data_IF_752490980272
#
_entry.id   IF_752490980272
#
_cell.length_a   1.000
_cell.length_b   1.000
_cell.length_c   1.000
_cell.angle_alpha   90.00
_cell.angle_beta   90.00
_cell.angle_gamma   90.00
#
_symmetry.space_group_name_H-M   'P 1'
#
loop_
_entity.id
_entity.type
_entity.pdbx_description
1 polymer ?
#
# COMPACT_ATOMS: atom_id res chain seq x y z
N UNK A 1 -48.58 -38.28 0.22
CA UNK A 1 -49.02 -37.47 1.57
C UNK A 1 -49.99 -36.91 1.67
N UNK A 2 -51.30 -37.29 2.69
CA UNK A 2 -52.36 -36.63 2.76
C UNK A 2 -52.30 -34.87 2.75
N UNK A 3 -53.37 -34.40 2.15
CA UNK A 3 -53.10 -32.76 1.97
C UNK A 3 -53.31 -32.31 3.66
N UNK A 4 -53.73 -32.80 4.60
CA UNK A 4 -53.65 -32.49 5.73
C UNK A 4 -52.57 -32.23 6.22
N UNK A 5 -51.18 -33.34 6.21
CA UNK A 5 -50.15 -33.38 6.04
C UNK A 5 -49.51 -32.02 6.01
N UNK A 6 -50.20 -31.66 4.78
CA UNK A 6 -49.08 -30.72 3.61
C UNK A 6 -49.72 -29.36 4.19
N UNK A 7 -50.71 -28.75 4.97
CA UNK A 7 -52.01 -27.91 5.21
C UNK A 7 -50.95 -27.57 6.86
N UNK A 8 -50.60 -28.66 7.64
CA UNK A 8 -50.65 -28.30 8.78
C UNK A 8 -48.43 -27.62 8.86
N UNK A 9 -47.85 -28.67 7.98
CA UNK A 9 -46.51 -28.63 7.51
C UNK A 9 -46.26 -26.97 7.25
N UNK A 10 -47.15 -26.03 6.18
CA UNK A 10 -47.29 -24.52 5.68
C UNK A 10 -47.52 -23.97 6.68
N UNK A 11 -49.04 -24.49 7.45
CA UNK A 11 -49.04 -23.15 8.90
C UNK A 11 -47.98 -23.16 9.86
N UNK A 12 -47.25 -24.28 9.96
CA UNK A 12 -46.53 -24.81 11.03
C UNK A 12 -45.14 -23.49 10.75
N UNK A 13 -44.66 -23.81 9.67
CA UNK A 13 -43.19 -23.41 8.81
C UNK A 13 -43.56 -21.54 9.13
N UNK A 14 -45.21 -21.64 8.40
CA UNK A 14 -45.46 -19.89 8.41
C UNK A 14 -45.41 -19.35 9.00
N UNK A 15 -46.42 -19.54 10.38
CA UNK A 15 -46.29 -19.21 11.86
C UNK A 15 -44.85 -18.79 12.36
N UNK A 16 -43.88 -19.80 12.22
CA UNK A 16 -42.42 -20.15 12.47
C UNK A 16 -41.80 -19.03 12.09
N UNK A 17 -41.65 -18.74 10.30
CA UNK A 17 -41.03 -17.64 10.17
C UNK A 17 -41.86 -16.18 10.10
N UNK A 18 -42.51 -16.33 10.44
CA UNK A 18 -43.17 -15.04 11.23
C UNK A 18 -42.76 -14.89 12.20
N UNK A 19 -43.05 -15.24 13.20
CA UNK A 19 -42.20 -15.57 14.58
C UNK A 19 -40.52 -15.26 14.69
N UNK A 20 -39.71 -15.91 13.71
CA UNK A 20 -38.29 -15.88 13.84
C UNK A 20 -37.79 -14.55 13.20
N UNK A 21 -38.74 -13.57 12.12
CA UNK A 21 -38.91 -12.88 11.24
C UNK A 21 -38.62 -11.35 12.22
N UNK A 22 -39.60 -11.61 12.97
CA UNK A 22 -40.07 -10.45 14.17
C UNK A 22 -39.54 -10.65 15.29
N UNK A 23 -38.64 -11.85 15.76
CA UNK A 23 -37.91 -12.06 16.90
C UNK A 23 -36.63 -11.52 16.89
N UNK A 24 -35.85 -11.79 15.25
CA UNK A 24 -35.04 -11.34 15.09
C UNK A 24 -34.56 -9.90 14.60
N UNK A 25 -36.15 -9.61 14.22
CA UNK A 25 -36.00 -7.68 13.83
C UNK A 25 -36.31 -6.92 15.11
N UNK A 26 -36.64 -7.72 16.66
CA UNK A 26 -36.85 -6.54 17.56
C UNK A 26 -35.76 -7.19 17.98
N UNK A 27 -34.65 -8.14 18.12
CA UNK A 27 -33.64 -8.23 18.89
C UNK A 27 -32.80 -7.20 18.04
N UNK A 28 -32.49 -7.32 16.95
CA UNK A 28 -31.31 -6.40 15.62
C UNK A 28 -31.72 -4.78 16.79
N UNK A 29 -33.16 -4.68 16.79
CA UNK A 29 -33.17 -2.84 17.11
C UNK A 29 -32.57 -3.03 18.72
N UNK A 30 -33.14 -3.72 19.04
CA UNK A 30 -32.36 -3.72 20.95
C UNK A 30 -31.02 -3.52 21.09
N UNK A 31 -30.07 -4.61 20.21
CA UNK A 31 -28.48 -4.06 20.28
C UNK A 31 -27.68 -2.58 19.36
N UNK A 32 -29.03 -2.69 18.87
CA UNK A 32 -28.92 -1.19 18.22
C UNK A 32 -28.94 0.15 19.06
N UNK A 33 -30.11 -0.44 19.47
CA UNK A 33 -30.35 0.84 20.72
C UNK A 33 -29.78 1.37 21.58
N UNK A 34 -29.14 -0.41 22.22
CA UNK A 34 -28.12 -0.59 23.31
C UNK A 34 -26.47 0.38 22.64
N UNK A 35 -26.10 -0.08 21.56
CA UNK A 35 -25.08 0.50 20.93
C UNK A 35 -25.02 1.97 20.79
N UNK A 36 -26.60 2.47 20.69
CA UNK A 36 -26.04 4.09 20.33
C UNK A 36 -26.46 4.51 21.49
N UNK A 37 -27.03 3.79 22.78
CA UNK A 37 -27.02 4.71 23.95
C UNK A 37 -25.29 5.13 24.48
N UNK A 38 -25.03 3.43 24.32
CA UNK A 38 -23.17 3.45 24.78
C UNK A 38 -22.50 4.46 24.16
N UNK A 39 -22.48 4.71 22.52
CA UNK A 39 -22.07 5.85 22.11
C UNK A 39 -22.00 7.03 22.21
N UNK A 40 -23.95 7.27 22.92
CA UNK A 40 -23.88 8.57 23.61
C UNK A 40 -23.04 9.31 24.73
N UNK A 41 -23.10 7.92 25.62
CA UNK A 41 -22.55 8.05 27.40
C UNK A 41 -21.29 8.11 26.73
N UNK A 42 -20.38 7.92 25.77
CA UNK A 42 -18.81 8.31 25.44
C UNK A 42 -18.58 9.88 25.70
N UNK A 43 -19.61 11.03 26.24
CA UNK A 43 -18.94 12.39 26.50
C UNK A 43 -18.25 12.42 27.71
N UNK A 44 -17.69 11.67 27.88
CA UNK A 44 -16.61 11.48 29.50
C UNK A 44 -14.91 11.13 29.25
N UNK A 45 -15.06 10.30 27.72
CA UNK A 45 -13.69 9.96 27.07
C UNK A 45 -12.77 11.05 26.56
N UNK A 46 -11.77 11.91 26.92
CA UNK A 46 -10.67 12.72 26.18
C UNK A 46 -10.09 11.64 25.47
N UNK A 47 -10.25 12.11 23.91
CA UNK A 47 -9.56 11.13 23.38
C UNK A 47 -8.28 11.29 23.29
N UNK A 48 -7.53 9.89 23.34
CA UNK A 48 -6.35 9.36 23.34
C UNK A 48 -6.40 10.15 22.22
N UNK A 49 -4.91 10.88 22.15
CA UNK A 49 -4.11 11.66 21.11
C UNK A 49 -3.49 11.03 20.03
N UNK A 50 -4.33 10.80 19.27
CA UNK A 50 -3.85 9.91 18.07
C UNK A 50 -2.70 10.94 17.93
N UNK A 51 -1.73 10.53 17.24
CA UNK A 51 -1.27 10.83 16.41
C UNK A 51 -1.22 11.63 14.67
N UNK A 52 -2.46 12.47 15.03
CA UNK A 52 -2.68 12.83 13.44
C UNK A 52 -2.67 14.69 13.58
N UNK A 53 -2.03 15.17 12.38
CA UNK A 53 -1.71 16.23 12.64
C UNK A 53 -2.40 17.00 12.54
N UNK A 54 -3.90 17.00 12.31
CA UNK A 54 -5.33 17.85 12.12
C UNK A 54 -5.64 17.15 13.76
N UNK A 55 -6.49 18.37 14.62
CA UNK A 55 -7.24 18.32 15.53
C UNK A 55 -8.76 18.41 14.72
N UNK A 56 -9.06 16.99 14.55
CA UNK A 56 -10.74 16.66 14.52
C UNK A 56 -11.33 17.35 15.52
N UNK A 57 -12.18 18.50 14.98
CA UNK A 57 -13.49 18.97 15.98
C UNK A 57 -14.27 17.35 16.64
N UNK A 58 -14.55 17.10 18.10
CA UNK A 58 -14.81 16.53 18.53
C UNK A 58 -16.41 15.88 18.17
N UNK A 59 -16.89 17.24 17.57
CA UNK A 59 -18.49 16.92 17.56
C UNK A 59 -18.22 15.91 16.04
N UNK A 60 -17.43 16.55 14.96
CA UNK A 60 -17.46 15.84 13.62
C UNK A 60 -17.26 14.50 13.74
N UNK A 61 -16.18 13.99 14.54
CA UNK A 61 -15.64 12.66 15.06
C UNK A 61 -16.76 11.79 15.03
N UNK A 62 -17.81 12.31 16.21
CA UNK A 62 -19.25 11.88 17.18
C UNK A 62 -19.90 11.70 15.97
N UNK A 63 -20.09 12.64 15.45
CA UNK A 63 -21.31 12.51 13.71
C UNK A 63 -21.17 11.28 12.95
N UNK A 64 -20.10 11.32 12.91
CA UNK A 64 -18.67 10.40 11.89
C UNK A 64 -19.20 8.79 12.61
N UNK A 65 -18.81 8.60 13.68
CA UNK A 65 -18.84 7.54 14.48
C UNK A 65 -20.34 6.66 14.40
N UNK A 66 -21.74 8.04 15.27
CA UNK A 66 -23.13 7.76 14.89
C UNK A 66 -23.57 6.71 13.61
N UNK A 67 -22.94 7.37 12.49
CA UNK A 67 -23.41 7.73 11.29
C UNK A 67 -22.62 6.29 10.69
N UNK A 68 -21.14 5.73 10.79
CA UNK A 68 -20.53 4.55 10.68
C UNK A 68 -21.06 3.29 11.56
N UNK A 69 -22.11 3.44 12.51
CA UNK A 69 -22.18 2.44 13.19
C UNK A 69 -23.87 2.42 12.51
N UNK A 70 -24.94 3.76 12.40
CA UNK A 70 -26.07 2.88 11.73
C UNK A 70 -25.93 2.89 10.75
N UNK A 71 -24.68 2.72 9.11
CA UNK A 71 -24.69 2.13 8.19
C UNK A 71 -24.21 0.83 8.74
N UNK A 72 -23.63 0.00 9.41
CA UNK A 72 -23.03 -1.11 9.47
C UNK A 72 -24.27 -2.28 9.91
N UNK A 73 -24.92 -1.35 10.98
CA UNK A 73 -26.18 -1.96 11.17
C UNK A 73 -27.46 -2.24 10.34
N UNK A 74 -27.67 -1.37 9.35
CA UNK A 74 -28.37 -1.22 8.62
C UNK A 74 -28.33 -2.44 7.41
N UNK A 75 -27.01 -2.87 6.96
CA UNK A 75 -26.67 -3.79 6.17
C UNK A 75 -27.03 -5.00 7.01
N UNK A 76 -26.15 -5.57 8.18
CA UNK A 76 -26.09 -6.78 8.77
C UNK A 76 -28.01 -7.01 9.09
N UNK A 77 -28.98 -6.04 9.26
CA UNK A 77 -30.14 -5.95 9.00
C UNK A 77 -31.22 -6.38 8.18
N UNK A 78 -30.26 -5.67 6.94
CA UNK A 78 -31.06 -6.51 5.62
C UNK A 78 -30.48 -8.09 5.50
N UNK A 79 -29.11 -8.09 5.71
CA UNK A 79 -28.64 -9.35 5.20
C UNK A 79 -28.97 -10.57 6.17
N UNK A 80 -29.37 -10.30 7.31
CA UNK A 80 -30.10 -11.10 8.12
C UNK A 80 -31.33 -11.40 7.60
N UNK A 81 -32.22 -10.35 7.44
CA UNK A 81 -33.46 -10.38 7.10
C UNK A 81 -33.71 -10.98 5.55
N UNK A 82 -32.99 -10.79 5.01
CA UNK A 82 -32.73 -11.27 3.58
C UNK A 82 -32.66 -13.33 3.44
N UNK A 83 -31.56 -13.35 4.19
CA UNK A 83 -31.09 -14.70 4.70
C UNK A 83 -32.38 -15.58 5.86
N UNK A 84 -32.98 -15.22 6.13
CA UNK A 84 -34.16 -15.72 7.14
C UNK A 84 -35.01 -15.64 6.27
N UNK A 85 -35.90 -14.49 5.42
CA UNK A 85 -36.26 -14.71 4.32
C UNK A 85 -36.40 -15.71 3.29
N UNK A 86 -35.04 -16.12 2.90
CA UNK A 86 -34.68 -16.98 1.93
C UNK A 86 -34.60 -18.00 2.03
N UNK A 87 -34.76 -18.73 3.56
CA UNK A 87 -34.35 -20.22 3.59
C UNK A 87 -36.04 -20.44 4.43
N UNK A 88 -36.51 -19.20 4.98
CA UNK A 88 -38.16 -19.62 5.10
C UNK A 88 -38.90 -19.71 3.54
N UNK A 89 -38.25 -19.43 2.50
CA UNK A 89 -38.96 -18.84 1.45
C UNK A 89 -38.66 -20.96 0.99
N UNK A 90 -37.53 -21.29 0.99
CA UNK A 90 -36.73 -22.61 0.93
C UNK A 90 -37.50 -24.08 1.52
N UNK A 91 -38.06 -23.03 2.77
CA UNK A 91 -38.68 -24.74 3.61
C UNK A 91 -40.30 -24.82 3.70
N UNK A 92 -41.14 -23.38 2.59
CA UNK A 92 -42.35 -23.85 2.50
C UNK A 92 -42.25 -24.61 0.38
N UNK A 93 -41.64 -24.10 0.44
CA UNK A 93 -41.47 -24.95 -1.08
C UNK A 93 -40.79 -26.18 -1.07
N UNK A 94 -40.12 -26.68 -0.34
CA UNK A 94 -40.19 -28.00 0.38
C UNK A 94 -41.07 -29.38 -0.27
N UNK A 95 -42.04 -29.16 0.74
CA UNK A 95 -43.56 -29.90 -0.03
C UNK A 95 -43.27 -30.29 -1.07
N UNK A 96 -43.43 -29.20 -1.68
CA UNK A 96 -43.68 -29.33 -3.48
C UNK A 96 -42.73 -30.28 -4.04
N UNK A 97 -41.16 -30.34 -3.78
CA UNK A 97 -40.48 -30.67 -4.27
C UNK A 97 -40.42 -32.47 -4.53
N UNK A 98 -41.50 -32.59 -3.86
CA UNK A 98 -41.97 -34.59 -3.94
C UNK A 98 -42.62 -35.10 -4.87
N UNK A 99 -43.03 -33.59 -5.86
CA UNK A 99 -43.90 -33.99 -7.30
C UNK A 99 -42.96 -34.04 -8.43
N UNK A 100 -41.33 -33.61 -7.97
CA UNK A 100 -40.56 -33.74 -8.93
C UNK A 100 -39.76 -35.03 -8.53
N UNK A 101 -39.31 -35.77 -10.35
CA UNK A 101 -37.63 -36.41 -9.87
C UNK A 101 -37.10 -36.51 -8.86
N UNK A 102 -36.14 -36.93 -8.04
CA UNK A 102 -35.71 -37.08 -7.38
C UNK A 102 -34.38 -36.54 -7.75
N UNK A 103 -33.86 -37.07 -8.77
CA UNK A 103 -32.81 -37.09 -10.11
C UNK A 103 -32.70 -35.75 -10.25
N UNK A 104 -33.50 -35.21 -10.58
CA UNK A 104 -33.94 -33.62 -11.09
C UNK A 104 -33.30 -32.57 -10.06
N UNK A 105 -34.02 -32.69 -8.94
CA UNK A 105 -33.31 -32.47 -7.63
C UNK A 105 -31.87 -32.14 -6.82
N UNK A 106 -31.84 -33.64 -7.28
CA UNK A 106 -30.26 -33.68 -6.82
C UNK A 106 -29.31 -32.91 -7.69
N UNK A 107 -29.59 -32.84 -8.91
CA UNK A 107 -28.48 -31.96 -10.41
C UNK A 107 -28.88 -30.90 -9.64
N UNK A 108 -30.05 -30.11 -9.59
CA UNK A 108 -30.33 -28.87 -9.28
C UNK A 108 -29.15 -28.15 -8.00
N UNK A 109 -29.58 -29.34 -7.02
CA UNK A 109 -28.94 -28.97 -5.36
C UNK A 109 -27.65 -29.07 -5.96
N UNK A 110 -27.00 -29.94 -6.29
CA UNK A 110 -25.48 -30.01 -6.38
C UNK A 110 -24.84 -29.24 -7.58
N UNK A 111 -25.30 -28.32 -8.72
CA UNK A 111 -24.88 -27.51 -9.75
C UNK A 111 -25.58 -26.07 -8.60
N UNK A 112 -26.42 -25.92 -7.96
CA UNK A 112 -26.56 -24.55 -7.15
C UNK A 112 -24.77 -24.58 -5.76
N UNK A 113 -24.99 -26.04 -5.14
CA UNK A 113 -24.38 -25.73 -4.26
C UNK A 113 -22.87 -25.73 -4.99
N UNK A 114 -21.91 -25.91 -6.23
CA UNK A 114 -20.82 -25.76 -7.01
C UNK A 114 -20.60 -23.83 -6.98
N UNK A 115 -21.81 -23.66 -7.86
CA UNK A 115 -21.49 -22.45 -8.32
C UNK A 115 -21.38 -21.15 -6.51
N UNK A 116 -22.20 -21.82 -5.31
CA UNK A 116 -22.62 -21.28 -3.86
C UNK A 116 -21.02 -21.10 -3.79
N UNK A 117 -20.23 -22.35 -4.01
CA UNK A 117 -19.05 -22.80 -3.35
C UNK A 117 -17.81 -21.70 -4.23
N UNK A 118 -17.82 -22.01 -5.66
CA UNK A 118 -17.21 -20.71 -6.33
C UNK A 118 -17.56 -19.72 -5.82
N UNK A 119 -18.46 -19.04 -5.96
CA UNK A 119 -19.00 -17.76 -5.46
C UNK A 119 -18.40 -17.09 -4.01
N UNK A 120 -17.90 -17.56 -3.25
CA UNK A 120 -17.75 -17.95 -1.81
C UNK A 120 -16.24 -18.05 -1.78
N UNK A 121 -15.55 -18.47 -2.64
CA UNK A 121 -13.92 -19.09 -2.45
C UNK A 121 -13.58 -17.75 -1.83
N UNK A 122 -13.46 -16.33 -2.50
CA UNK A 122 -12.52 -15.55 -2.39
C UNK A 122 -12.92 -14.79 -0.56
N UNK A 123 -14.09 -15.09 -0.16
CA UNK A 123 -14.52 -14.55 1.09
C UNK A 123 -13.68 -15.80 2.14
N UNK A 124 -14.11 -16.74 1.57
CA UNK A 124 -13.30 -18.16 2.61
C UNK A 124 -11.65 -18.14 2.38
N UNK A 125 -11.51 -18.03 0.99
CA UNK A 125 -9.57 -17.50 0.95
C UNK A 125 -9.12 -16.71 2.16
N UNK A 126 -10.03 -15.36 2.15
CA UNK A 126 -9.42 -14.26 3.14
C UNK A 126 -9.36 -14.52 4.69
N UNK A 127 -10.53 -15.26 5.03
CA UNK A 127 -11.14 -15.11 6.34
C UNK A 127 -10.11 -16.76 6.66
N UNK A 128 -9.78 -17.75 6.14
CA UNK A 128 -8.49 -18.39 6.18
C UNK A 128 -7.32 -17.92 6.73
N UNK A 129 -7.01 -16.92 5.32
CA UNK A 129 -5.89 -16.49 5.78
C UNK A 129 -5.39 -15.42 7.10
N UNK A 130 -6.63 -15.03 7.28
CA UNK A 130 -6.74 -13.67 8.71
C UNK A 130 -6.51 -14.50 9.92
N UNK A 131 -7.09 -15.80 9.85
CA UNK A 131 -6.87 -17.00 10.64
C UNK A 131 -5.45 -17.09 11.17
N UNK A 132 -4.76 -17.40 9.48
CA UNK A 132 -3.52 -17.68 9.81
C UNK A 132 -2.58 -17.18 10.15
N UNK A 133 -2.73 -15.65 9.92
CA UNK A 133 -2.00 -14.28 9.95
C UNK A 133 -1.78 -13.78 11.34
N UNK A 134 -2.95 -14.19 11.87
CA UNK A 134 -3.49 -13.75 13.32
C UNK A 134 -2.89 -15.01 14.18
N UNK A 135 -2.27 -16.58 13.90
CA UNK A 135 -1.84 -17.63 15.26
C UNK A 135 -0.08 -17.48 13.97
N UNK A 136 0.28 -17.43 13.21
CA UNK A 136 1.98 -17.79 12.66
C UNK A 136 2.54 -16.58 13.08
N UNK A 137 1.74 -14.82 12.60
CA UNK A 137 2.53 -13.58 13.14
C UNK A 137 3.34 -13.46 11.92
N UNK A 138 3.14 -13.79 10.89
CA UNK A 138 4.35 -13.28 9.98
C UNK A 138 4.32 -12.03 9.73
N UNK A 139 3.73 -11.44 10.23
CA UNK A 139 2.88 -9.82 10.27
C UNK A 139 2.71 -9.57 11.38
N UNK A 140 2.82 -8.09 12.52
CA UNK A 140 2.03 -7.98 13.46
C UNK A 140 1.49 -5.98 13.38
N UNK A 141 0.57 -6.35 13.75
CA UNK A 141 0.24 -4.40 14.34
C UNK A 141 1.53 -4.14 14.48
N UNK A 142 2.08 -2.68 14.06
CA UNK A 142 3.12 -1.90 14.73
C UNK A 142 4.41 -2.25 13.82
N UNK A 143 4.23 -3.76 12.67
CA UNK A 143 5.67 -4.16 11.97
C UNK A 143 5.34 -2.93 10.97
N UNK A 144 6.85 -2.49 10.70
CA UNK A 144 6.86 -2.16 9.18
C UNK A 144 6.88 -2.93 8.11
N UNK A 145 6.90 -2.95 7.39
CA UNK A 145 6.46 -3.69 6.03
C UNK A 145 6.82 -3.20 5.05
N UNK A 146 7.27 -4.05 3.81
CA UNK A 146 7.25 -3.20 2.41
C UNK A 146 6.55 -4.89 1.66
N UNK A 147 5.19 -4.15 0.74
CA UNK A 147 4.51 -4.62 0.01
C UNK A 147 4.49 -4.34 -0.82
N UNK A 148 4.61 -5.19 -2.32
CA UNK A 148 4.06 -4.17 -3.45
C UNK A 148 4.79 -2.84 -3.89
N UNK A 149 6.07 -2.75 -3.64
CA UNK A 149 6.70 -1.88 -3.83
C UNK A 149 6.63 -0.34 -2.78
N UNK A 150 5.46 -0.65 -1.58
CA UNK A 150 5.42 0.60 -0.76
C UNK A 150 5.46 0.20 0.82
N UNK A 151 6.25 0.73 0.75
CA UNK A 151 6.63 1.25 2.59
C UNK A 151 5.97 1.43 3.64
N UNK A 152 5.20 0.87 4.40
CA UNK A 152 4.40 1.32 5.56
C UNK A 152 4.38 0.62 7.11
N UNK A 153 3.66 1.10 7.50
CA UNK A 153 3.31 0.50 9.00
C UNK A 153 1.81 -0.78 9.37
N UNK A 154 1.88 -1.78 9.51
CA UNK A 154 0.78 -2.48 9.55
C UNK A 154 -0.20 -1.72 10.42
N UNK A 155 -1.36 -1.31 10.45
CA UNK A 155 -1.91 -0.09 11.39
C UNK A 155 -3.08 -1.18 12.12
N UNK A 156 -3.85 -2.05 11.07
CA UNK A 156 -4.85 -3.23 11.52
C UNK A 156 -4.48 -4.39 10.63
N UNK A 157 -5.16 -5.50 11.39
CA UNK A 157 -5.27 -6.76 10.79
C UNK A 157 -6.36 -7.31 11.47
N UNK A 158 -8.03 -7.29 10.22
CA UNK A 158 -8.92 -7.14 10.45
C UNK A 158 -9.00 -9.06 9.75
N UNK A 159 -10.27 -9.52 9.50
CA UNK A 159 -10.69 -10.76 9.79
C UNK A 159 -10.56 -11.25 8.54
N UNK A 160 -10.70 -10.11 7.40
CA UNK A 160 -10.49 -10.35 5.55
C UNK A 160 -9.42 -9.10 5.33
N UNK A 161 -8.66 -8.29 5.93
CA UNK A 161 -8.33 -7.31 5.04
C UNK A 161 -6.83 -7.01 6.15
N UNK A 162 -5.59 -6.91 5.94
CA UNK A 162 -4.87 -6.43 6.49
C UNK A 162 -4.62 -4.71 6.20
N UNK A 163 -4.65 -3.76 7.13
CA UNK A 163 -3.98 -2.27 6.47
C UNK A 163 -3.23 -1.83 6.77
N UNK A 164 -2.19 -1.46 5.75
CA UNK A 164 -0.98 -0.69 5.87
C UNK A 164 -0.77 1.01 5.67
N UNK A 165 -0.24 1.38 6.33
CA UNK A 165 -0.57 2.74 6.22
C UNK A 165 0.82 3.70 5.88
N UNK A 166 0.80 3.75 4.62
CA UNK A 166 2.23 4.06 3.74
C UNK A 166 2.44 5.17 4.42
N UNK A 167 4.27 6.05 4.11
CA UNK A 167 4.82 7.12 4.66
C UNK A 167 3.91 8.37 4.78
N UNK A 168 2.75 8.26 3.23
CA UNK A 168 2.00 9.56 3.64
C UNK A 168 0.95 9.58 3.52
N UNK A 169 0.41 8.60 4.76
CA UNK A 169 -0.57 8.79 5.20
C UNK A 169 -2.15 7.92 4.87
N UNK A 170 -1.59 7.66 3.50
CA UNK A 170 -2.54 6.80 3.16
C UNK A 170 -2.31 5.33 3.23
N UNK A 171 -3.90 4.58 3.21
CA UNK A 171 -3.79 3.15 3.66
C UNK A 171 -4.41 2.68 2.93
N UNK A 172 -3.38 1.64 2.72
CA UNK A 172 -3.00 0.46 1.76
C UNK A 172 -3.74 -0.60 2.07
N UNK A 173 -4.96 -0.77 1.66
CA UNK A 173 -5.78 -1.92 1.82
C UNK A 173 -6.00 -3.03 0.98
N UNK A 174 -5.38 -4.30 2.17
CA UNK A 174 -4.61 -5.48 0.91
C UNK A 174 -5.56 -6.88 1.65
N UNK A 175 -6.50 -7.10 0.45
CA UNK A 175 -7.19 -8.79 0.58
C UNK A 175 -6.25 -9.85 2.09
N UNK A 176 -6.34 -10.50 2.97
CA UNK A 176 -5.62 -11.64 4.09
C UNK A 176 -4.74 -12.55 2.71
N UNK A 177 -5.82 -13.07 1.99
CA UNK A 177 -4.99 -14.06 0.87
C UNK A 177 -4.23 -13.46 0.24
N UNK A 178 -4.23 -12.24 -0.41
CA UNK A 178 -3.27 -11.26 -0.94
C UNK A 178 -1.91 -11.55 -0.38
N UNK A 179 -2.12 -10.63 1.02
CA UNK A 179 -1.40 -9.90 2.22
C UNK A 179 -0.30 -11.99 2.09
N UNK A 180 -0.90 -13.35 2.55
CA UNK A 180 0.13 -14.62 2.47
C UNK A 180 0.33 -15.28 1.47
N UNK A 181 -0.10 -14.59 0.14
CA UNK A 181 0.41 -15.74 -1.12
C UNK A 181 1.33 -14.78 -1.32
N UNK A 182 1.68 -13.48 -1.51
CA UNK A 182 2.69 -12.94 -1.72
C UNK A 182 3.86 -12.86 -1.00
N UNK A 183 5.24 -12.53 -1.51
CA UNK A 183 6.67 -12.30 -0.91
C UNK A 183 6.23 -10.77 -0.05
N UNK A 184 6.54 -10.33 0.92
CA UNK A 184 6.64 -9.23 1.79
C UNK A 184 7.70 -9.27 2.44
N UNK A 185 8.64 -8.02 2.65
CA UNK A 185 9.82 -7.77 3.66
C UNK A 185 9.09 -6.99 4.55
N UNK A 186 9.21 -7.61 6.05
CA UNK A 186 9.00 -7.48 7.35
C UNK A 186 10.39 -7.15 7.53
N UNK A 187 10.77 -4.98 8.10
CA UNK A 187 11.59 -5.10 8.43
C UNK A 187 11.78 -4.86 10.01
N UNK A 188 10.80 -5.36 10.40
CA UNK A 188 10.47 -5.21 12.13
C UNK A 188 10.45 -6.78 13.06
N UNK A 189 10.31 -7.82 12.57
CA UNK A 189 10.22 -9.13 13.04
C UNK A 189 10.30 -9.44 13.98
N UNK A 190 11.71 -9.65 14.33
CA UNK A 190 12.62 -9.64 14.80
C UNK A 190 12.87 -8.73 15.92
N UNK A 191 14.00 -7.63 14.96
CA UNK A 191 13.77 -6.61 15.87
C UNK A 191 13.78 -5.54 14.81
N UNK A 192 14.16 -4.19 15.31
CA UNK A 192 13.88 -2.99 14.38
C UNK A 192 15.08 -2.36 14.09
N UNK A 193 16.56 -2.94 14.26
CA UNK A 193 17.67 -2.08 13.99
C UNK A 193 17.54 -2.41 12.04
N UNK A 194 18.34 -1.58 11.67
CA UNK A 194 18.25 -1.64 10.27
C UNK A 194 19.58 -1.15 9.72
N UNK A 195 20.65 -1.65 8.47
CA UNK A 195 21.69 -1.27 8.39
C UNK A 195 21.13 -0.62 6.98
N UNK A 196 21.09 0.45 6.77
CA UNK A 196 21.22 1.27 5.75
C UNK A 196 22.20 1.75 5.25
N UNK A 197 22.31 1.93 3.57
CA UNK A 197 23.44 2.27 2.69
C UNK A 197 22.90 3.70 1.70
N UNK A 198 23.91 4.30 1.69
CA UNK A 198 23.54 5.45 0.13
C UNK A 198 25.11 5.18 0.09
N UNK A 199 23.94 5.04 -1.38
CA UNK A 199 24.79 4.72 -2.95
C UNK A 199 24.94 6.22 -3.32
N UNK A 200 26.27 6.48 -3.81
CA UNK A 200 26.95 7.81 -4.31
C UNK A 200 28.18 7.71 -5.60
N UNK A 201 28.57 8.44 -6.66
CA UNK A 201 29.43 8.72 -7.40
C UNK A 201 30.82 9.68 -6.81
N UNK A 202 31.75 9.22 -7.74
CA UNK A 202 32.58 10.20 -7.17
C UNK A 202 33.11 9.79 -8.62
N UNK A 203 34.16 11.22 -9.19
CA UNK A 203 34.88 11.00 -10.44
C UNK A 203 36.36 10.17 -10.06
N UNK A 204 37.13 9.55 -11.21
CA UNK A 204 38.21 8.67 -11.05
C UNK A 204 39.65 9.84 -10.47
N UNK A 205 39.36 11.12 -10.41
CA UNK A 205 40.30 12.35 -10.51
C UNK A 205 40.24 12.07 -8.64
N UNK A 206 39.22 11.43 -8.12
CA UNK A 206 38.83 11.70 -6.43
C UNK A 206 40.45 11.05 -5.50
N UNK A 207 40.63 11.18 -4.06
CA UNK A 207 41.06 10.63 -3.35
C UNK A 207 40.31 9.48 -3.12
N UNK A 208 40.38 8.63 -2.87
CA UNK A 208 39.69 7.58 -2.65
C UNK A 208 39.69 7.51 -0.78
N UNK A 209 40.98 7.79 -0.43
CA UNK A 209 40.88 7.60 1.27
C UNK A 209 40.19 8.81 1.85
N UNK A 210 40.38 10.05 1.23
CA UNK A 210 39.81 11.17 1.93
C UNK A 210 37.95 11.15 1.21
N UNK A 211 37.60 10.62 0.26
CA UNK A 211 35.95 10.23 -0.03
C UNK A 211 35.52 9.25 0.82
N UNK A 212 36.18 8.04 1.32
CA UNK A 212 36.11 7.06 2.17
C UNK A 212 35.80 7.57 3.62
N UNK A 213 36.98 8.31 4.42
CA UNK A 213 36.94 9.14 5.50
C UNK A 213 35.66 9.93 5.57
N UNK A 214 35.23 10.93 4.67
CA UNK A 214 34.21 11.93 4.33
C UNK A 214 33.15 10.88 4.79
N UNK A 215 32.81 9.87 3.74
CA UNK A 215 31.69 9.31 4.02
C UNK A 215 31.68 8.62 5.51
N UNK A 216 32.49 7.99 5.80
CA UNK A 216 31.81 7.48 6.82
C UNK A 216 31.70 8.48 8.14
N UNK A 217 32.31 9.27 8.19
CA UNK A 217 32.39 10.58 8.73
C UNK A 217 30.67 11.42 8.97
N UNK A 218 30.62 11.48 7.79
CA UNK A 218 29.21 11.67 7.14
C UNK A 218 27.64 10.46 7.84
N UNK A 219 28.17 9.67 8.19
CA UNK A 219 27.68 8.67 8.75
C UNK A 219 28.09 8.90 10.34
N UNK A 220 28.92 9.06 10.91
CA UNK A 220 28.89 9.30 12.04
C UNK A 220 28.42 10.18 13.06
N UNK A 221 27.76 11.54 12.14
CA UNK A 221 27.66 12.93 12.25
C UNK A 221 26.22 12.92 12.65
N UNK A 222 25.75 11.53 12.06
CA UNK A 222 23.99 12.04 12.32
C UNK A 222 23.52 11.34 13.29
N UNK A 223 22.75 12.15 13.98
CA UNK A 223 22.05 11.43 15.25
C UNK A 223 20.71 10.22 15.09
N UNK A 224 20.96 9.82 13.55
CA UNK A 224 20.26 9.09 13.60
C UNK A 224 21.45 7.78 13.80
N UNK A 225 22.10 7.54 13.56
CA UNK A 225 22.77 6.83 13.79
C UNK A 225 23.69 6.12 14.88
N UNK A 226 23.23 4.64 14.93
CA UNK A 226 23.19 3.58 16.00
C UNK A 226 24.94 2.68 15.93
N UNK A 227 25.35 3.47 17.24
CA UNK A 227 26.72 2.86 17.44
C UNK A 227 26.90 1.18 17.97
N UNK A 228 26.53 0.64 16.57
CA UNK A 228 26.69 -0.96 16.95
C UNK A 228 27.59 -1.50 16.46
N UNK A 229 28.25 -1.04 14.82
CA UNK A 229 29.08 -0.88 14.09
C UNK A 229 29.85 0.65 13.89
N UNK A 230 30.98 0.66 13.39
CA UNK A 230 31.56 1.74 12.24
C UNK A 230 30.93 1.17 11.37
N UNK A 231 30.94 2.47 10.43
CA UNK A 231 30.38 2.84 8.78
C UNK A 231 31.18 2.13 8.36
N UNK A 232 30.71 1.23 7.23
CA UNK A 232 31.71 0.56 6.11
C UNK A 232 31.35 1.30 4.86
N UNK A 233 32.58 1.33 4.07
CA UNK A 233 32.58 1.83 3.15
C UNK A 233 33.13 0.80 1.93
N UNK A 234 32.62 0.81 0.82
CA UNK A 234 32.57 -0.11 -0.53
C UNK A 234 32.76 0.64 -1.41
N UNK A 235 33.43 0.70 -2.98
CA UNK A 235 33.78 0.54 -4.04
C UNK A 235 32.94 -0.95 -4.48
N UNK A 236 31.60 -0.08 -5.10
CA UNK A 236 30.60 -1.30 -5.84
C UNK A 236 30.79 -1.35 -7.05
N UNK A 237 31.22 -0.47 -7.73
CA UNK A 237 31.52 -0.62 -9.40
C UNK A 237 32.68 0.53 -9.99
N UNK A 238 32.76 0.15 -11.21
CA UNK A 238 33.72 1.32 -11.84
C UNK A 238 32.98 1.85 -13.28
N UNK A 239 32.26 2.41 -13.38
CA UNK A 239 31.15 3.00 -14.37
C UNK A 239 32.40 4.20 -15.08
N UNK A 240 31.75 4.06 -16.51
CA UNK A 240 32.70 5.32 -18.11
C UNK A 240 32.90 6.27 -16.90
N UNK A 241 31.81 7.04 -15.71
CA UNK A 241 31.98 8.29 -14.95
C UNK A 241 32.83 8.43 -13.92
N UNK A 242 32.69 7.15 -13.15
CA UNK A 242 33.28 7.31 -11.72
C UNK A 242 33.41 5.78 -11.07
N UNK A 243 33.81 5.98 -9.89
CA UNK A 243 33.52 5.05 -9.15
C UNK A 243 31.89 5.54 -8.20
N UNK A 244 31.39 4.21 -8.45
CA UNK A 244 30.06 3.94 -7.89
C UNK A 244 30.44 3.13 -6.33
N UNK A 245 30.12 4.58 -5.36
CA UNK A 245 30.73 4.06 -4.12
C UNK A 245 29.29 3.37 -3.07
N UNK A 246 29.27 3.30 -1.60
CA UNK A 246 28.40 2.75 -0.85
C UNK A 246 29.17 3.13 0.23
N UNK A 247 28.46 3.84 1.09
CA UNK A 247 28.37 4.10 2.75
C UNK A 247 27.17 3.57 3.29
N UNK A 248 27.56 2.73 4.29
CA UNK A 248 26.53 2.25 4.97
C UNK A 248 26.36 2.37 6.27
N UNK A 249 25.80 2.41 7.20
CA UNK A 249 25.82 2.41 8.69
C UNK A 249 24.12 1.74 9.57
N UNK A 250 24.32 1.38 10.56
CA UNK A 250 23.35 1.15 11.39
C UNK A 250 22.66 2.28 11.66
N UNK A 251 21.05 1.79 11.93
CA UNK A 251 19.79 2.68 12.59
C UNK A 251 18.85 2.05 13.55
N UNK A 252 18.50 2.76 14.72
CA UNK A 252 17.93 1.73 15.66
C UNK A 252 16.13 1.82 15.22
N UNK A 253 16.04 2.12 13.87
CA UNK A 253 14.79 2.02 13.83
C UNK A 253 14.28 1.90 12.34
N UNK A 254 13.50 1.48 11.98
CA UNK A 254 13.20 1.81 9.95
C UNK A 254 12.66 3.32 9.63
N UNK A 255 12.60 4.31 10.37
CA UNK A 255 12.35 5.32 10.65
C UNK A 255 13.91 6.23 10.64
N UNK A 256 15.01 6.09 11.78
CA UNK A 256 16.01 6.30 11.97
C UNK A 256 16.89 5.60 10.37
N UNK A 257 16.70 4.75 10.13
CA UNK A 257 17.58 4.22 8.91
C UNK A 257 17.03 5.02 7.70
N UNK A 258 15.99 5.73 7.16
CA UNK A 258 15.27 6.45 6.39
C UNK A 258 15.83 8.17 6.40
N UNK A 259 15.89 8.42 7.96
CA UNK A 259 16.52 9.75 8.06
C UNK A 259 18.10 9.92 8.16
N UNK A 260 18.59 8.98 8.73
CA UNK A 260 20.40 8.49 8.64
C UNK A 260 20.80 8.69 7.18
N UNK A 261 20.00 7.79 6.24
CA UNK A 261 20.40 7.84 4.60
C UNK A 261 19.99 9.51 4.40
N UNK A 262 19.32 9.99 4.12
CA UNK A 262 18.84 11.83 4.19
C UNK A 262 20.03 12.21 5.06
N UNK A 263 20.16 12.44 5.78
CA UNK A 263 21.47 12.93 6.35
C UNK A 263 22.80 12.80 5.90
N UNK A 264 23.28 11.54 5.76
CA UNK A 264 24.32 11.09 5.07
C UNK A 264 24.39 12.12 3.67
N UNK A 265 23.54 11.72 2.82
CA UNK A 265 23.23 12.13 1.41
C UNK A 265 23.74 13.77 1.50
N UNK A 266 23.15 14.19 2.39
CA UNK A 266 22.93 16.07 2.53
C UNK A 266 24.71 16.48 3.51
N UNK A 267 25.37 15.72 4.16
CA UNK A 267 26.58 15.47 4.67
C UNK A 267 27.25 15.92 3.53
N UNK A 268 27.64 14.08 2.70
CA UNK A 268 27.74 14.13 1.52
C UNK A 268 27.96 15.08 0.65
N UNK A 269 26.95 15.91 0.18
CA UNK A 269 26.96 16.78 -0.96
C UNK A 269 27.40 17.97 -0.07
N UNK A 270 27.63 18.44 0.61
CA UNK A 270 27.87 19.85 1.77
C UNK A 270 29.58 19.71 1.92
N UNK A 271 29.92 18.32 1.99
CA UNK A 271 31.54 18.07 2.51
C UNK A 271 32.45 18.11 1.21
N UNK A 272 31.31 17.33 0.21
CA UNK A 272 32.27 16.95 -1.31
C UNK A 272 32.69 18.40 -2.01
N UNK A 273 31.31 19.22 -1.66
CA UNK A 273 31.23 20.89 -2.45
C UNK A 273 32.20 21.73 -1.43
N UNK A 274 33.10 21.42 -0.42
CA UNK A 274 33.80 22.21 0.16
C UNK A 274 35.18 21.63 0.35
N UNK A 275 35.21 20.13 -0.21
CA UNK A 275 36.54 19.63 -0.32
C UNK A 275 37.02 19.69 -1.79
N UNK A 276 36.23 20.14 -2.82
CA UNK A 276 36.48 20.09 -4.27
C UNK A 276 36.21 18.89 -4.88
N UNK A 277 35.70 17.40 -4.51
CA UNK A 277 35.44 16.06 -4.67
C UNK A 277 34.13 16.26 -5.81
N UNK A 278 34.54 16.07 -6.99
CA UNK A 278 33.75 16.07 -8.20
C UNK A 278 32.46 14.25 -8.01
N UNK A 279 31.96 14.78 -7.95
CA UNK A 279 30.69 13.52 -8.23
C UNK A 279 30.83 12.72 -9.63
N UNK A 280 31.44 13.27 -10.48
CA UNK A 280 31.47 12.65 -12.06
C UNK A 280 32.11 14.27 -13.08
N UNK A 281 32.69 13.75 -14.48
CA UNK A 281 33.11 14.37 -14.95
C UNK A 281 33.16 13.90 -16.43
N UNK A 282 32.96 14.95 -17.42
CA UNK A 282 32.44 15.00 -18.88
C UNK A 282 34.02 14.83 -19.78
N UNK A 283 34.84 14.11 -19.76
CA UNK A 283 35.98 14.50 -20.80
C UNK A 283 35.69 14.65 -22.17
N UNK A 284 35.13 15.56 -22.52
CA UNK A 284 34.92 15.52 -24.75
C UNK A 284 36.39 16.00 -25.03
N UNK A 285 36.34 14.63 -25.79
CA UNK A 285 37.76 15.21 -26.78
C UNK A 285 37.27 15.81 -28.00
N UNK A 286 37.42 17.18 -28.53
CA UNK A 286 37.15 17.83 -29.39
C UNK A 286 38.22 17.69 -30.46
N UNK A 287 38.09 16.22 -31.28
CA UNK A 287 39.23 15.83 -32.10
C UNK A 287 38.78 16.29 -33.23
N UNK A 288 39.74 17.58 -33.70
CA UNK A 288 39.50 18.05 -35.08
C UNK A 288 39.11 19.20 -35.15
N UNK A 289 39.13 19.86 -34.05
CA UNK A 289 39.14 21.65 -34.46
C UNK A 289 40.27 22.13 -34.35
N UNK A 290 41.24 21.58 -34.97
CA UNK A 290 42.93 23.00 -35.83
C UNK A 290 41.84 24.05 -35.76
N UNK A 291 42.47 24.79 -34.65
CA UNK A 291 42.60 26.52 -34.63
C UNK A 291 43.79 26.29 -35.45
N UNK A 292 43.77 26.33 -37.32
CA UNK A 292 44.71 27.07 -37.62
C UNK A 292 44.12 28.12 -38.08
N UNK A 293 45.15 29.82 -37.85
CA UNK A 293 44.92 30.84 -38.63
C UNK A 293 44.08 31.43 -38.48
N UNK A 294 43.40 32.08 -37.95
CA UNK A 294 42.99 33.84 -37.88
C UNK A 294 44.60 34.80 -37.32
N UNK A 295 45.47 34.37 -38.03
CA UNK A 295 45.96 35.93 -37.94
C UNK A 295 46.87 35.91 -39.10
N UNK A 296 46.53 37.44 -39.92
CA UNK A 296 47.48 37.83 -40.96
C UNK A 296 46.40 37.87 -42.23
N UNK A 297 46.01 39.55 -42.16
CA UNK A 297 45.78 39.75 -43.64
C UNK A 297 44.87 40.80 -44.02
N UNK A 298 45.15 42.00 -43.73
CA UNK A 298 44.57 43.48 -44.09
C UNK A 298 44.08 43.14 -45.97
N UNK A 299 42.98 43.22 -46.38
CA UNK A 299 43.15 43.43 -47.67
C UNK A 299 41.79 43.52 -48.63
N UNK A 300 40.83 44.83 -48.36
CA UNK A 300 40.46 45.89 -48.90
C UNK A 300 39.73 44.96 -50.38
N UNK A 301 38.43 45.25 -50.52
CA UNK A 301 37.53 45.83 -51.57
C UNK A 301 36.63 44.96 -52.02
N UNK A 302 35.48 45.40 -52.27
CA UNK A 302 34.16 45.98 -53.70
C UNK A 302 33.32 44.94 -53.74
N UNK A 303 32.06 45.43 -53.77
CA UNK A 303 31.15 45.07 -54.49
C UNK A 303 30.53 44.33 -55.45
N UNK A 304 29.14 44.03 -55.38
CA UNK A 304 28.42 44.26 -56.36
C UNK A 304 27.38 42.57 -56.52
N UNK A 305 26.43 42.18 -55.85
CA UNK A 305 25.14 43.00 -56.71
C UNK A 305 24.36 41.61 -57.07
N UNK A 306 23.61 41.29 -56.47
CA UNK A 306 21.90 41.25 -57.73
C UNK A 306 21.13 40.06 -56.74
N UNK A 307 20.36 40.52 -56.48
CA UNK A 307 18.77 39.99 -55.80
C UNK A 307 18.51 38.55 -56.86
N UNK A 308 17.89 37.46 -55.78
CA UNK A 308 16.52 37.09 -56.38
C UNK A 308 16.35 36.08 -55.23
N UNK A 309 14.68 36.29 -54.25
CA UNK A 309 13.97 35.53 -54.02
C UNK A 309 13.56 35.44 -54.88
N UNK A 310 11.99 34.27 -54.09
CA UNK A 310 11.67 32.98 -53.56
C UNK A 310 11.06 32.10 -54.00
N UNK A 311 10.89 31.45 -53.48
CA UNK A 311 9.32 30.38 -53.65
C UNK A 311 9.74 28.69 -52.86
N UNK A 312 8.83 28.74 -52.40
CA UNK A 312 7.94 27.69 -51.87
C UNK A 312 7.71 25.92 -51.73
N UNK A 313 7.27 25.75 -50.82
CA UNK A 313 6.28 24.43 -50.92
C UNK A 313 7.52 23.51 -49.94
N UNK A 314 6.45 23.38 -48.67
CA UNK A 314 5.47 22.44 -48.27
C UNK A 314 5.70 20.92 -48.31
N UNK A 315 5.22 20.86 -46.76
CA UNK A 315 3.99 19.82 -46.27
C UNK A 315 4.76 18.39 -46.46
N UNK A 316 4.59 18.31 -45.06
CA UNK A 316 3.84 16.60 -44.69
C UNK A 316 4.85 15.89 -44.05
N UNK A 317 4.41 15.53 -42.69
CA UNK A 317 3.96 13.99 -42.30
C UNK A 317 4.69 13.21 -41.91
N UNK A 318 3.88 13.34 -40.15
CA UNK A 318 3.86 11.79 -39.68
C UNK A 318 4.45 10.58 -39.45
N UNK A 319 4.43 10.38 -38.09
CA UNK A 319 4.20 8.92 -37.58
C UNK A 319 5.26 7.74 -37.84
N UNK A 320 5.93 7.47 -36.65
CA UNK A 320 5.66 6.56 -35.37
C UNK A 320 6.39 6.61 -34.36
#
# INVERSE_FOLDING_TARGET
MSDKFTIIYLSMVGLGGAFLTWWSRRRIVRIENQRRARVKKLKRFEAAKTSTPMECPLQEAKETAVESVENRFSIIRKISFSSIVSIWFLALVFPFLNNIPATFVSVVVAASGIIVGIAARPFIENLISGIVISFSHPIRIGDTVIVDDKYGTVEDITITHTVVKIWNWRRYIIPNSRMLAKELINCTINDAYQWTHVEFFVSYDADLELVKETAMQAATQSKYFANYEDPRFWIMDMEDKGYKCWVAAWADSPIDAWELGNDIRTELIRKFKQIGIRTHKYEIDFAGARYSDMDGGHGKQQQEGKNTDPQTASSNSRQR
#
